data_IF_569236092634
#
_entry.id   IF_569236092634
#
_cell.length_a   1.000
_cell.length_b   1.000
_cell.length_c   1.000
_cell.angle_alpha   90.00
_cell.angle_beta   90.00
_cell.angle_gamma   90.00
#
_symmetry.space_group_name_H-M   'P 1'
#
loop_
_entity.id
_entity.type
_entity.pdbx_description
1 polymer ?
#
# COMPACT_ATOMS: atom_id res chain seq x y z
N UNK A 1 -42.14 11.08 -2.70
CA UNK A 1 -41.06 11.60 -1.16
C UNK A 1 -39.86 11.06 -2.49
N UNK A 2 -39.38 11.60 -2.62
CA UNK A 2 -37.56 11.62 -3.48
C UNK A 2 -36.41 11.06 -2.16
N UNK A 3 -36.30 10.20 -1.94
CA UNK A 3 -35.29 9.84 -0.96
C UNK A 3 -34.14 9.87 -1.16
N UNK A 4 -33.41 11.42 -1.31
CA UNK A 4 -32.17 12.03 -1.92
C UNK A 4 -31.23 11.37 -0.61
N UNK A 5 -30.73 10.38 -0.64
CA UNK A 5 -30.09 9.27 0.32
C UNK A 5 -28.22 9.99 -0.13
N UNK A 6 -28.15 11.01 0.81
CA UNK A 6 -26.81 11.59 1.26
C UNK A 6 -25.88 10.40 1.52
N UNK A 7 -25.22 10.05 0.63
CA UNK A 7 -24.25 9.02 0.99
C UNK A 7 -22.93 9.64 0.50
N UNK A 8 -22.11 10.29 1.53
CA UNK A 8 -21.35 11.24 1.69
C UNK A 8 -20.45 10.25 0.75
N UNK A 9 -20.04 11.43 -0.31
CA UNK A 9 -19.28 11.21 -1.80
C UNK A 9 -17.73 10.63 -1.20
N UNK A 10 -17.26 10.03 -0.59
CA UNK A 10 -15.84 10.14 0.63
C UNK A 10 -14.87 8.94 -0.73
N UNK A 11 -16.23 8.36 -1.79
CA UNK A 11 -15.24 7.68 -2.60
C UNK A 11 -14.29 8.03 -3.84
N UNK A 12 -15.13 9.52 -4.40
CA UNK A 12 -14.60 9.87 -5.61
C UNK A 12 -13.47 10.61 -5.88
N UNK A 13 -13.67 11.54 -4.75
CA UNK A 13 -12.03 12.26 -4.81
C UNK A 13 -10.51 11.73 -4.04
N UNK A 14 -9.97 12.05 -5.50
CA UNK A 14 -8.62 11.79 -5.36
C UNK A 14 -7.89 11.94 -3.74
N UNK A 15 -7.93 12.63 -3.00
CA UNK A 15 -7.86 13.32 -1.78
C UNK A 15 -8.22 11.85 -0.75
N UNK A 16 -10.06 11.62 -0.99
CA UNK A 16 -10.28 10.79 -0.09
C UNK A 16 -9.84 9.23 -0.23
N UNK A 17 -9.34 8.94 -1.41
CA UNK A 17 -8.62 7.82 -2.05
C UNK A 17 -7.10 7.54 -0.95
N UNK A 18 -6.69 8.70 -1.27
CA UNK A 18 -5.18 8.94 -0.62
C UNK A 18 -5.51 9.26 1.04
N UNK A 19 -6.25 9.81 1.85
CA UNK A 19 -6.77 9.64 3.14
C UNK A 19 -7.35 8.33 3.63
N UNK A 20 -7.99 7.45 2.34
CA UNK A 20 -7.86 5.90 3.06
C UNK A 20 -6.58 5.34 2.78
N UNK A 21 -6.16 5.24 1.91
CA UNK A 21 -4.67 4.81 1.95
C UNK A 21 -3.36 5.27 3.04
N UNK A 22 -3.52 6.33 3.28
CA UNK A 22 -2.71 6.27 4.30
C UNK A 22 -3.15 5.73 5.88
N UNK A 23 -4.57 5.60 6.34
CA UNK A 23 -5.13 4.76 7.42
C UNK A 23 -4.56 2.94 7.13
N UNK A 24 -4.80 2.85 5.85
CA UNK A 24 -4.50 1.54 5.46
C UNK A 24 -2.71 0.89 5.33
N UNK A 25 -1.83 1.80 5.53
CA UNK A 25 -0.47 2.10 5.36
C UNK A 25 -0.25 2.00 6.66
N UNK A 26 -0.82 3.34 7.80
CA UNK A 26 -0.29 3.14 9.06
C UNK A 26 -0.59 1.70 10.05
N UNK A 27 -1.75 1.41 9.74
CA UNK A 27 -1.98 0.03 9.74
C UNK A 27 -1.68 -1.24 9.24
N UNK A 28 -0.60 -0.96 8.41
CA UNK A 28 0.24 -1.92 7.86
C UNK A 28 1.68 -1.85 8.69
N UNK A 29 1.78 -0.77 8.74
CA UNK A 29 3.19 -0.21 9.23
C UNK A 29 3.08 -0.27 11.02
N UNK A 30 2.49 -0.65 11.49
CA UNK A 30 2.14 -0.57 12.55
C UNK A 30 2.25 -2.97 13.03
N UNK A 31 1.43 -3.12 12.25
CA UNK A 31 1.73 -4.70 12.16
C UNK A 31 2.90 -5.41 11.34
N UNK A 32 3.28 -4.45 10.78
CA UNK A 32 4.82 -4.91 10.60
C UNK A 32 6.32 -4.76 11.17
N UNK A 33 5.90 -3.52 12.38
CA UNK A 33 6.57 -2.91 13.43
C UNK A 33 7.42 -1.80 12.59
N UNK A 34 7.59 -1.14 11.75
CA UNK A 34 8.62 -0.31 10.78
C UNK A 34 8.64 1.15 11.30
N UNK A 35 7.82 1.10 12.84
CA UNK A 35 7.87 2.28 13.59
C UNK A 35 8.96 2.33 14.33
N UNK A 36 9.59 0.70 14.87
CA UNK A 36 10.30 0.78 15.74
C UNK A 36 12.00 0.24 15.45
N UNK A 37 12.18 0.12 13.89
CA UNK A 37 13.36 -0.58 13.54
C UNK A 37 14.22 0.46 12.71
N UNK A 38 15.17 0.33 12.35
CA UNK A 38 16.16 1.42 11.20
C UNK A 38 15.85 1.13 10.23
N UNK A 39 14.19 0.42 9.50
CA UNK A 39 13.62 0.22 8.53
C UNK A 39 12.71 0.99 7.56
N UNK A 40 13.21 1.86 6.85
CA UNK A 40 12.56 2.79 5.95
C UNK A 40 11.77 2.02 5.14
N UNK A 41 10.18 2.33 5.30
CA UNK A 41 9.44 1.41 4.62
C UNK A 41 9.62 1.93 3.09
N UNK A 42 9.32 0.82 2.15
CA UNK A 42 9.99 1.66 0.45
C UNK A 42 8.85 1.46 -0.34
N UNK A 43 7.64 2.09 1.15
CA UNK A 43 6.33 2.66 0.41
C UNK A 43 5.58 3.86 1.12
N UNK A 44 4.68 4.67 0.33
CA UNK A 44 4.01 5.44 0.68
C UNK A 44 3.05 5.75 0.59
N UNK A 45 2.09 6.73 0.63
CA UNK A 45 0.73 7.00 0.15
C UNK A 45 0.67 7.26 -1.23
N UNK A 46 1.74 8.50 -1.86
CA UNK A 46 2.10 8.66 -3.22
C UNK A 46 2.14 7.81 -3.59
N UNK A 47 3.53 6.50 -3.66
CA UNK A 47 3.73 5.61 -4.23
C UNK A 47 2.89 4.76 -4.53
N UNK A 48 2.42 4.80 -3.91
CA UNK A 48 1.48 3.35 -4.00
C UNK A 48 -0.11 3.87 -4.51
N UNK A 49 -0.63 5.16 -4.32
CA UNK A 49 -1.75 5.66 -5.55
C UNK A 49 -1.34 6.22 -6.50
N UNK A 50 0.01 6.71 -7.02
CA UNK A 50 0.57 6.76 -8.43
C UNK A 50 0.85 5.14 -9.35
N UNK A 51 0.57 4.38 -8.38
CA UNK A 51 0.47 2.36 -8.67
C UNK A 51 2.17 2.15 -8.92
N UNK A 52 2.41 2.82 -8.46
CA UNK A 52 4.29 2.36 -7.92
C UNK A 52 4.58 0.90 -7.88
N UNK A 53 4.56 -0.09 -9.04
CA UNK A 53 4.90 -1.65 -8.82
C UNK A 53 5.65 -1.85 -8.17
N UNK A 54 6.45 -1.06 -7.82
CA UNK A 54 7.72 -2.21 -6.85
C UNK A 54 7.37 -1.49 -5.47
N UNK A 55 6.57 -0.14 -5.10
CA UNK A 55 5.91 0.19 -3.71
C UNK A 55 5.13 -0.59 -3.19
N UNK A 56 4.23 -1.17 -4.19
CA UNK A 56 3.12 -1.86 -4.25
C UNK A 56 3.39 -3.78 -3.93
N UNK A 57 4.45 -3.93 -4.57
CA UNK A 57 5.31 -5.41 -4.35
C UNK A 57 5.94 -5.60 -3.58
N UNK A 58 6.60 -4.41 -2.66
CA UNK A 58 7.21 -4.38 -1.38
C UNK A 58 6.28 -4.76 -0.02
N UNK A 59 4.85 -4.04 -0.17
CA UNK A 59 4.34 -4.12 0.92
C UNK A 59 3.66 -5.09 0.77
N UNK A 60 3.45 -5.71 -0.37
CA UNK A 60 2.13 -7.25 -0.28
C UNK A 60 3.44 -8.14 0.07
N UNK A 61 4.75 -8.22 -0.05
CA UNK A 61 5.73 -9.22 -0.17
C UNK A 61 6.14 -9.51 1.57
N UNK A 62 6.20 -8.17 2.37
CA UNK A 62 6.29 -7.78 4.24
C UNK A 62 5.12 -7.86 4.22
N UNK A 63 3.77 -7.93 3.97
CA UNK A 63 2.35 -8.37 4.27
C UNK A 63 2.38 -10.41 4.58
N UNK A 64 3.09 -10.87 3.15
CA UNK A 64 3.23 -11.99 3.12
C UNK A 64 4.13 -12.90 4.01
N UNK A 65 4.83 -11.95 4.05
CA UNK A 65 6.32 -12.61 5.17
C UNK A 65 5.90 -12.68 6.22
N UNK A 66 5.01 -11.55 7.17
CA UNK A 66 4.56 -11.29 8.40
C UNK A 66 3.55 -12.24 8.73
N UNK A 67 2.75 -12.41 7.67
CA UNK A 67 1.23 -13.37 7.80
C UNK A 67 1.92 -14.67 7.78
N UNK A 68 3.04 -15.17 7.29
CA UNK A 68 3.42 -16.62 7.02
C UNK A 68 2.03 -16.98 6.22
N UNK A 69 2.25 -16.22 5.20
CA UNK A 69 1.22 -16.92 3.87
C UNK A 69 1.74 -17.72 3.00
N UNK A 70 0.80 -19.20 3.03
CA UNK A 70 0.94 -20.57 2.62
C UNK A 70 0.62 -20.16 1.03
N UNK A 71 2.23 -19.47 0.43
CA UNK A 71 2.88 -18.79 -0.91
C UNK A 71 4.34 -19.04 -0.72
N UNK A 72 4.73 -19.72 -2.11
CA UNK A 72 6.17 -19.94 -2.02
C UNK A 72 6.95 -18.71 -2.32
N UNK A 73 7.57 -17.76 -1.61
CA UNK A 73 7.97 -16.76 -2.02
C UNK A 73 9.69 -17.01 -3.03
N UNK A 74 9.66 -16.76 -3.76
CA UNK A 74 11.30 -17.06 -4.71
C UNK A 74 12.40 -16.52 -3.74
N UNK A 75 12.79 -17.21 -3.96
CA UNK A 75 14.31 -16.26 -2.78
C UNK A 75 15.01 -15.42 -3.88
N UNK A 76 15.23 -14.52 -3.91
CA UNK A 76 15.81 -13.38 -4.20
C UNK A 76 15.06 -12.72 -5.53
N UNK A 77 14.23 -12.03 -5.42
CA UNK A 77 13.18 -11.49 -6.72
C UNK A 77 14.21 -10.41 -7.04
N UNK A 78 14.77 -10.05 -8.11
CA UNK A 78 14.97 -9.19 -8.48
C UNK A 78 14.06 -8.06 -9.29
N UNK A 79 14.19 -6.85 -9.32
CA UNK A 79 13.45 -6.30 -10.25
C UNK A 79 13.65 -5.32 -11.18
N UNK A 80 14.18 -5.44 -12.32
CA UNK A 80 14.86 -4.87 -13.53
C UNK A 80 13.89 -3.84 -13.47
N UNK A 81 13.83 -2.25 -13.44
CA UNK A 81 13.41 -1.41 -14.01
C UNK A 81 14.45 -0.50 -15.25
N UNK A 82 13.46 -0.33 -16.18
CA UNK A 82 13.45 0.37 -17.70
C UNK A 82 13.10 1.59 -18.08
N UNK A 83 13.80 2.64 -17.42
CA UNK A 83 13.17 4.19 -18.03
C UNK A 83 13.52 4.37 -19.19
N UNK A 84 12.24 4.12 -20.11
CA UNK A 84 12.83 4.98 -21.46
C UNK A 84 12.38 6.53 -21.41
N UNK A 85 13.28 7.33 -22.08
CA UNK A 85 13.12 8.57 -22.08
C UNK A 85 12.05 8.63 -23.20
#
# INVERSE_FOLDING_TARGET
MDVKIDVVEVTQSEEGQKIKLKRVLEAANNVLGISNWNQQAKWNVESIHSKTVIAILHLLVALARHFRAPIRLPENVVVNVVVVQ
#
